data_IF_613703238855
#
_entry.id   IF_613703238855
#
_cell.length_a   1.000
_cell.length_b   1.000
_cell.length_c   1.000
_cell.angle_alpha   90.00
_cell.angle_beta   90.00
_cell.angle_gamma   90.00
#
_symmetry.space_group_name_H-M   'P 1'
#
loop_
_entity.id
_entity.type
_entity.pdbx_description
1 polymer ?
#
# COMPACT_ATOMS: atom_id res chain seq x y z
N UNK A 1 -41.89 41.15 -52.74
CA UNK A 1 -41.10 42.28 -51.74
C UNK A 1 -40.44 41.20 -50.81
N UNK A 2 -39.55 41.74 -50.07
CA UNK A 2 -38.37 40.77 -49.05
C UNK A 2 -39.25 40.48 -47.78
N UNK A 3 -38.42 39.05 -47.69
CA UNK A 3 -38.03 38.95 -45.93
C UNK A 3 -37.55 37.24 -45.19
N UNK A 4 -36.19 38.16 -45.54
CA UNK A 4 -35.45 37.58 -44.53
C UNK A 4 -35.59 37.03 -43.70
N UNK A 5 -35.50 36.24 -42.96
CA UNK A 5 -35.47 35.74 -41.53
C UNK A 5 -33.95 34.60 -41.12
N UNK A 6 -33.00 34.78 -40.64
CA UNK A 6 -32.03 34.11 -39.95
C UNK A 6 -32.41 33.31 -38.92
N UNK A 7 -31.49 32.15 -38.63
CA UNK A 7 -31.31 31.18 -37.46
C UNK A 7 -32.40 30.24 -37.14
N UNK A 8 -31.94 29.16 -36.77
CA UNK A 8 -32.47 28.00 -36.41
C UNK A 8 -31.90 26.84 -36.00
N UNK A 9 -30.49 26.83 -35.35
CA UNK A 9 -29.92 25.57 -34.95
C UNK A 9 -30.81 24.35 -35.10
N UNK A 10 -30.01 23.04 -35.66
CA UNK A 10 -30.08 21.75 -35.49
C UNK A 10 -30.45 21.10 -34.42
N UNK A 11 -31.77 20.63 -33.35
CA UNK A 11 -32.25 19.94 -32.90
C UNK A 11 -31.58 18.62 -33.12
N UNK A 12 -30.28 18.79 -32.82
CA UNK A 12 -29.87 17.76 -31.77
C UNK A 12 -30.04 17.68 -29.90
N UNK A 13 -31.24 16.89 -29.28
CA UNK A 13 -30.69 16.56 -28.26
C UNK A 13 -29.52 15.84 -27.69
N UNK A 14 -28.19 16.61 -26.93
CA UNK A 14 -27.04 16.01 -27.18
C UNK A 14 -27.05 14.75 -25.44
N UNK A 15 -27.16 13.47 -26.52
CA UNK A 15 -27.29 12.34 -25.55
C UNK A 15 -26.63 12.52 -23.93
N UNK A 16 -27.47 11.81 -23.12
CA UNK A 16 -26.97 11.99 -21.96
C UNK A 16 -25.40 11.50 -21.83
N UNK A 17 -24.73 12.15 -21.55
CA UNK A 17 -23.06 11.57 -21.55
C UNK A 17 -23.40 10.39 -20.34
N UNK A 18 -23.70 9.53 -20.23
CA UNK A 18 -23.39 8.65 -19.23
C UNK A 18 -21.96 8.32 -18.47
N UNK A 19 -21.82 8.88 -17.28
CA UNK A 19 -20.71 9.27 -16.60
C UNK A 19 -19.57 8.45 -17.34
N UNK A 20 -18.55 8.37 -17.37
CA UNK A 20 -17.64 7.22 -17.85
C UNK A 20 -17.04 7.08 -16.51
N UNK A 21 -16.78 5.52 -15.89
CA UNK A 21 -16.54 4.51 -14.70
C UNK A 21 -15.34 5.41 -14.82
N UNK A 22 -14.62 5.32 -13.27
CA UNK A 22 -13.70 5.91 -13.34
C UNK A 22 -12.79 4.73 -13.52
N UNK A 23 -11.48 5.29 -14.94
CA UNK A 23 -10.42 4.32 -15.15
C UNK A 23 -10.05 3.04 -13.99
N UNK A 24 -9.89 2.07 -14.00
CA UNK A 24 -9.37 1.32 -12.66
C UNK A 24 -7.92 1.80 -12.98
N UNK A 25 -7.51 1.42 -11.60
CA UNK A 25 -5.99 1.99 -10.89
C UNK A 25 -5.36 0.99 -11.25
N UNK A 26 -4.38 0.96 -11.88
CA UNK A 26 -3.41 0.52 -12.57
C UNK A 26 -2.47 -0.89 -11.56
N UNK A 27 -2.31 0.19 -10.04
CA UNK A 27 -1.59 -0.58 -9.13
C UNK A 27 -2.03 -1.00 -8.17
N UNK A 28 -3.52 -0.86 -8.56
CA UNK A 28 -4.51 -1.93 -7.28
C UNK A 28 -5.17 -2.82 -8.07
N UNK A 29 -4.92 -2.88 -9.32
CA UNK A 29 -5.05 -4.16 -10.52
C UNK A 29 -3.56 -5.04 -10.41
N UNK A 30 -2.92 -4.59 -10.57
CA UNK A 30 -1.23 -5.07 -10.16
C UNK A 30 -1.32 -5.99 -9.16
N UNK A 31 -1.70 -5.65 -7.76
CA UNK A 31 -1.60 -5.96 -6.10
C UNK A 31 -2.73 -7.34 -6.64
N UNK A 32 -3.77 -7.16 -6.95
CA UNK A 32 -5.03 -8.15 -7.17
C UNK A 32 -4.21 -9.19 -7.99
N UNK A 33 -3.66 -8.89 -9.09
CA UNK A 33 -2.81 -9.86 -10.00
C UNK A 33 -2.05 -10.86 -9.52
N UNK A 34 -0.82 -10.07 -8.33
CA UNK A 34 -0.23 -10.66 -7.10
C UNK A 34 -0.53 -11.47 -6.19
N UNK A 35 -1.75 -11.28 -5.81
CA UNK A 35 -2.84 -12.14 -4.92
C UNK A 35 -3.42 -13.24 -5.52
N UNK A 36 -3.88 -13.21 -6.77
CA UNK A 36 -4.16 -14.49 -7.56
C UNK A 36 -2.98 -15.35 -7.76
N UNK A 37 -1.73 -14.87 -8.27
CA UNK A 37 -0.43 -15.55 -8.19
C UNK A 37 -0.03 -16.27 -6.82
N UNK A 38 0.07 -15.77 -6.20
CA UNK A 38 0.30 -16.44 -4.29
C UNK A 38 -0.36 -17.36 -4.37
N UNK A 39 -2.01 -16.98 -4.26
CA UNK A 39 -2.99 -18.78 -4.18
C UNK A 39 -2.71 -19.52 -5.33
N UNK A 40 -2.03 -19.51 -6.50
CA UNK A 40 -1.94 -20.41 -7.15
C UNK A 40 -0.81 -21.05 -7.05
N UNK A 41 0.79 -20.26 -6.41
CA UNK A 41 1.74 -20.67 -6.19
C UNK A 41 1.65 -22.25 -5.08
N UNK A 42 0.81 -20.99 -4.08
CA UNK A 42 -0.19 -22.26 -2.71
C UNK A 42 -0.96 -23.95 -3.33
N UNK A 43 -1.83 -23.38 -4.29
CA UNK A 43 -2.62 -24.64 -4.65
C UNK A 43 -1.10 -25.50 -5.45
N UNK A 44 -0.37 -25.12 -6.06
CA UNK A 44 0.85 -25.83 -6.82
C UNK A 44 1.59 -26.49 -5.60
N UNK A 45 2.05 -26.07 -4.96
CA UNK A 45 2.57 -26.41 -3.55
C UNK A 45 1.69 -27.59 -2.54
N UNK A 46 0.38 -27.40 -3.09
CA UNK A 46 -0.29 -28.31 -2.45
C UNK A 46 -0.84 -29.62 -2.82
N UNK A 47 -0.58 -29.36 -4.09
CA UNK A 47 -0.82 -30.31 -5.36
C UNK A 47 0.84 -30.56 -5.36
N UNK A 48 1.67 -30.76 -5.35
CA UNK A 48 2.73 -31.37 -5.23
C UNK A 48 3.90 -31.42 -3.78
N UNK A 49 2.71 -32.00 -3.02
CA UNK A 49 3.40 -32.54 -1.36
C UNK A 49 3.64 -33.57 -1.21
N UNK A 50 2.84 -34.65 -2.09
CA UNK A 50 3.64 -35.77 -2.20
C UNK A 50 4.98 -36.19 -2.86
N UNK A 51 5.15 -34.92 -3.32
CA UNK A 51 6.80 -35.38 -4.34
C UNK A 51 7.72 -34.14 -3.54
N UNK A 52 7.15 -33.72 -2.36
CA UNK A 52 7.95 -33.07 -1.43
C UNK A 52 8.61 -33.15 -0.40
N UNK A 53 9.79 -33.20 0.11
CA UNK A 53 10.27 -33.46 1.17
C UNK A 53 9.01 -32.58 2.29
N UNK A 54 9.05 -33.30 3.60
CA UNK A 54 8.46 -32.35 4.99
C UNK A 54 9.15 -31.16 4.92
N UNK A 55 10.04 -31.05 5.25
CA UNK A 55 11.17 -29.86 5.36
C UNK A 55 10.76 -28.11 4.05
N UNK A 56 10.51 -28.75 3.07
CA UNK A 56 10.75 -28.21 1.98
C UNK A 56 9.21 -27.83 2.00
N UNK A 57 7.94 -28.70 2.34
CA UNK A 57 6.42 -28.37 2.23
C UNK A 57 6.25 -27.18 3.58
N UNK A 58 6.94 -27.14 4.71
CA UNK A 58 6.80 -26.28 5.65
C UNK A 58 7.16 -25.18 5.29
N UNK A 59 8.24 -24.78 4.80
CA UNK A 59 8.85 -23.66 4.79
C UNK A 59 8.38 -23.12 2.97
N UNK A 60 8.08 -23.56 1.92
CA UNK A 60 6.85 -23.09 1.04
C UNK A 60 5.40 -22.42 1.30
N UNK A 61 5.29 -23.39 2.42
CA UNK A 61 4.00 -22.78 3.00
C UNK A 61 4.24 -21.18 3.92
N UNK A 62 4.98 -21.61 4.95
CA UNK A 62 5.36 -20.40 5.24
C UNK A 62 5.53 -19.23 4.34
N UNK A 63 6.41 -19.34 3.70
CA UNK A 63 6.77 -18.13 2.82
C UNK A 63 5.23 -18.15 1.96
N UNK A 64 4.28 -18.71 1.64
CA UNK A 64 3.32 -18.32 0.93
C UNK A 64 2.46 -18.11 1.70
N UNK A 65 2.24 -18.01 3.00
CA UNK A 65 1.70 -17.15 4.08
C UNK A 65 1.88 -15.55 4.03
N UNK A 66 3.59 -15.49 4.38
CA UNK A 66 4.23 -14.60 4.39
C UNK A 66 4.07 -13.60 3.10
N UNK A 67 3.90 -14.12 1.56
CA UNK A 67 3.66 -13.57 0.46
C UNK A 67 2.24 -12.88 0.71
N UNK A 68 1.15 -13.53 0.93
CA UNK A 68 -0.26 -13.46 0.93
C UNK A 68 -0.16 -12.34 1.46
N UNK A 69 0.14 -12.12 3.21
CA UNK A 69 0.40 -10.84 4.22
C UNK A 69 1.18 -9.78 3.63
N UNK A 70 1.95 -10.15 2.63
CA UNK A 70 2.94 -8.71 2.32
C UNK A 70 1.36 -8.22 1.07
N UNK A 71 1.15 -8.80 0.22
CA UNK A 71 0.35 -8.38 -0.88
C UNK A 71 -0.91 -7.61 -0.07
N UNK A 72 -1.22 -8.21 0.96
CA UNK A 72 -2.19 -7.53 1.96
C UNK A 72 -1.78 -5.97 2.32
N UNK A 73 -0.92 -6.16 2.92
CA UNK A 73 -0.26 -5.04 3.64
C UNK A 73 -0.02 -3.96 2.97
N UNK A 74 0.54 -3.85 1.86
CA UNK A 74 0.93 -3.74 0.42
C UNK A 74 -0.11 -2.93 -0.14
N UNK A 75 -1.53 -3.53 -0.06
CA UNK A 75 -2.95 -3.09 -0.70
C UNK A 75 -3.37 -2.02 0.38
N UNK A 76 -3.13 -2.09 1.42
CA UNK A 76 -3.79 -0.71 2.69
C UNK A 76 -2.59 -0.14 2.77
N UNK A 77 -1.69 0.05 2.73
CA UNK A 77 -0.38 0.70 3.45
C UNK A 77 -0.05 1.69 2.13
N UNK A 78 -0.35 1.09 0.83
CA UNK A 78 1.01 1.39 -0.45
C UNK A 78 2.83 0.61 0.44
N UNK A 79 3.33 0.96 -1.23
CA UNK A 79 4.87 0.64 -1.17
C UNK A 79 4.97 1.48 -2.38
N UNK A 80 6.84 1.67 -2.35
CA UNK A 80 7.89 1.91 -3.28
C UNK A 80 7.24 0.99 -4.47
N UNK A 81 7.23 1.48 -5.79
CA UNK A 81 7.61 0.84 -6.88
C UNK A 81 8.57 -0.38 -6.52
N UNK A 82 9.59 0.04 -5.88
CA UNK A 82 10.81 -1.22 -6.12
C UNK A 82 10.16 -2.32 -5.49
N UNK A 83 9.82 -1.78 -4.61
CA UNK A 83 8.89 -3.21 -3.54
C UNK A 83 7.95 -4.14 -4.06
N UNK A 84 7.31 -3.14 -4.71
CA UNK A 84 5.93 -4.10 -5.84
C UNK A 84 6.86 -4.75 -6.60
N UNK A 85 7.84 -4.18 -7.26
CA UNK A 85 8.81 -5.05 -8.46
C UNK A 85 9.15 -6.42 -8.02
N UNK A 86 10.12 -6.30 -6.36
CA UNK A 86 10.43 -6.90 -6.02
C UNK A 86 9.83 -8.20 -4.98
N UNK A 87 8.47 -7.98 -4.90
CA UNK A 87 7.48 -8.71 -4.69
C UNK A 87 6.76 -9.66 -5.70
N UNK A 88 6.52 -9.26 -6.82
CA UNK A 88 5.90 -9.38 -7.84
C UNK A 88 6.71 -10.65 -8.55
N UNK A 89 8.39 -10.29 -8.39
CA UNK A 89 9.52 -11.12 -9.17
C UNK A 89 9.60 -12.09 -8.11
N UNK A 90 9.62 -12.12 -6.84
CA UNK A 90 9.71 -13.25 -6.08
C UNK A 90 8.41 -14.29 -6.56
N UNK A 91 7.08 -13.68 -6.34
CA UNK A 91 5.70 -14.55 -6.49
C UNK A 91 6.03 -15.28 -7.76
N UNK A 92 6.44 -14.56 -9.11
CA UNK A 92 6.32 -14.86 -10.75
C UNK A 92 7.51 -15.99 -10.63
N UNK A 93 8.54 -15.66 -10.28
CA UNK A 93 9.80 -15.94 -10.46
C UNK A 93 10.60 -16.96 -9.92
N UNK A 94 11.17 -16.35 -8.66
CA UNK A 94 12.46 -16.85 -7.59
C UNK A 94 11.60 -17.97 -6.76
N UNK A 95 10.47 -18.04 -6.53
CA UNK A 95 10.14 -19.41 -5.82
C UNK A 95 9.40 -20.22 -6.91
N UNK A 96 8.62 -20.02 -7.99
CA UNK A 96 7.77 -20.94 -9.01
C UNK A 96 8.94 -21.68 -9.95
N UNK A 97 10.18 -20.84 -10.46
CA UNK A 97 11.06 -21.46 -11.52
C UNK A 97 11.98 -22.46 -10.18
N UNK A 98 12.13 -22.38 -9.43
CA UNK A 98 13.41 -23.27 -8.52
C UNK A 98 12.75 -24.62 -7.88
N UNK A 99 11.06 -24.45 -7.46
CA UNK A 99 10.40 -25.19 -7.33
C UNK A 99 9.83 -26.27 -8.90
N UNK A 100 9.97 -25.33 -9.46
CA UNK A 100 9.55 -26.23 -11.11
C UNK A 100 10.96 -27.21 -11.09
N UNK A 101 12.16 -26.53 -10.82
CA UNK A 101 13.36 -26.91 -11.59
C UNK A 101 13.90 -28.72 -9.97
N UNK A 102 13.45 -28.11 -8.97
CA UNK A 102 12.94 -29.31 -8.11
C UNK A 102 12.54 -30.64 -8.65
N UNK A 103 11.32 -30.09 -8.19
CA UNK A 103 10.39 -31.42 -8.74
C UNK A 103 10.43 -32.17 -10.77
N UNK A 104 11.49 -31.35 -11.09
CA UNK A 104 11.72 -32.06 -12.45
C UNK A 104 12.71 -33.27 -12.16
N UNK A 105 14.05 -33.27 -10.66
CA UNK A 105 14.42 -34.00 -10.98
C UNK A 105 14.30 -35.32 -10.51
N UNK A 106 14.89 -35.99 -10.60
CA UNK A 106 14.62 -37.68 -10.25
C UNK A 106 13.99 -38.25 -9.06
N UNK A 107 13.43 -38.99 -8.30
CA UNK A 107 12.47 -39.08 -7.23
C UNK A 107 13.56 -39.33 -6.08
N UNK A 108 15.70 -39.85 -6.40
CA UNK A 108 16.09 -40.91 -5.93
C UNK A 108 16.59 -38.99 -5.24
N UNK A 109 16.00 -37.70 -5.90
CA UNK A 109 16.99 -36.56 -5.35
C UNK A 109 15.92 -35.93 -4.26
N UNK A 110 14.56 -36.83 -3.95
CA UNK A 110 13.47 -35.95 -3.19
C UNK A 110 13.39 -36.62 -1.72
N UNK A 111 14.88 -36.89 -1.13
CA UNK A 111 14.94 -37.01 -0.07
C UNK A 111 15.39 -36.02 0.52
N UNK A 112 15.31 -36.14 1.83
CA UNK A 112 15.47 -34.81 2.80
C UNK A 112 16.73 -34.76 3.29
N UNK A 113 17.65 -35.77 3.38
CA UNK A 113 19.51 -35.78 3.42
C UNK A 113 20.15 -35.39 1.65
N UNK A 114 18.96 -35.25 0.97
CA UNK A 114 19.49 -35.18 -0.70
C UNK A 114 20.25 -33.16 -0.40
N UNK A 115 21.42 -33.60 -1.20
CA UNK A 115 21.69 -32.24 -1.44
C UNK A 115 21.10 -31.43 -2.41
N UNK A 116 20.26 -32.07 -3.55
CA UNK A 116 19.12 -30.97 -3.77
C UNK A 116 18.17 -30.29 -2.88
N UNK A 117 17.54 -31.15 -2.16
CA UNK A 117 16.48 -30.34 -0.70
C UNK A 117 17.58 -29.88 0.03
N UNK A 118 18.46 -29.99 0.34
CA UNK A 118 19.49 -28.53 1.28
C UNK A 118 19.42 -27.25 0.44
N UNK A 119 19.47 -27.48 -0.76
CA UNK A 119 20.38 -26.31 -1.63
C UNK A 119 18.59 -25.39 -1.74
N UNK A 120 17.81 -26.10 -1.82
CA UNK A 120 16.83 -25.73 -2.10
C UNK A 120 16.08 -24.73 -0.54
N UNK A 121 16.29 -25.76 0.08
CA UNK A 121 15.51 -24.84 1.39
C UNK A 121 16.76 -23.95 2.03
N UNK A 122 18.14 -23.93 1.50
CA UNK A 122 18.86 -22.39 1.94
C UNK A 122 18.34 -21.65 1.00
N UNK A 123 18.21 -21.22 -0.10
CA UNK A 123 17.45 -20.95 -1.42
C UNK A 123 15.99 -20.34 -0.57
N UNK A 124 14.91 -20.95 -0.17
CA UNK A 124 13.77 -20.42 0.53
C UNK A 124 14.24 -20.05 1.64
N UNK A 125 15.10 -20.18 2.66
CA UNK A 125 15.37 -19.22 3.49
C UNK A 125 15.79 -17.95 3.54
N UNK A 126 16.65 -17.78 2.25
CA UNK A 126 16.90 -16.70 2.33
C UNK A 126 16.00 -15.70 1.64
N UNK A 127 15.48 -16.11 0.84
CA UNK A 127 14.06 -15.80 0.28
C UNK A 127 12.71 -15.29 1.64
N UNK A 128 12.85 -16.03 2.77
CA UNK A 128 11.89 -15.87 3.48
C UNK A 128 12.66 -14.48 4.24
N UNK A 129 14.22 -14.65 4.62
CA UNK A 129 14.88 -13.08 5.37
C UNK A 129 14.11 -11.99 4.61
N UNK A 130 14.37 -11.59 3.04
CA UNK A 130 14.43 -10.95 1.98
C UNK A 130 13.04 -10.31 2.02
N UNK A 131 11.66 -11.45 2.29
CA UNK A 131 10.52 -11.02 2.15
C UNK A 131 10.57 -10.20 3.69
N UNK A 132 10.90 -11.23 4.73
CA UNK A 132 10.81 -10.26 6.14
C UNK A 132 11.27 -8.89 5.98
N UNK A 133 12.41 -8.88 6.01
CA UNK A 133 13.06 -7.41 5.53
C UNK A 133 11.86 -6.54 4.61
N UNK A 134 11.92 -6.78 3.44
CA UNK A 134 10.79 -6.37 2.64
C UNK A 134 9.66 -5.51 3.71
N UNK A 135 8.87 -6.78 4.47
CA UNK A 135 7.53 -6.09 5.19
C UNK A 135 8.39 -4.87 6.21
N UNK A 136 9.02 -5.52 6.68
CA UNK A 136 9.61 -4.07 8.13
C UNK A 136 9.46 -3.05 7.10
N UNK A 137 10.47 -2.75 6.39
CA UNK A 137 10.69 -1.67 5.65
C UNK A 137 9.30 -0.59 5.03
N UNK A 138 8.42 -1.33 4.28
CA UNK A 138 7.24 -0.97 4.54
C UNK A 138 6.53 -0.50 5.30
N UNK A 139 6.30 -0.96 6.57
CA UNK A 139 6.25 -0.34 7.93
C UNK A 139 6.74 0.27 8.62
N UNK A 140 7.99 0.41 8.30
CA UNK A 140 8.68 1.39 8.75
C UNK A 140 8.45 3.22 7.95
N UNK A 141 8.51 3.08 6.67
CA UNK A 141 8.02 4.13 5.49
C UNK A 141 6.81 4.27 6.24
N UNK A 142 5.75 3.63 6.71
CA UNK A 142 4.26 4.27 6.65
C UNK A 142 4.19 5.02 8.21
N UNK A 143 5.36 4.23 9.16
CA UNK A 143 5.38 5.26 10.53
C UNK A 143 5.96 6.28 10.25
N UNK A 144 7.05 6.17 9.12
CA UNK A 144 7.64 8.04 8.89
C UNK A 144 7.10 8.76 8.19
N UNK A 145 5.71 8.46 7.23
CA UNK A 145 5.38 9.34 6.81
C UNK A 145 3.75 9.83 7.42
N UNK A 146 3.45 9.13 8.75
CA UNK A 146 2.53 9.41 9.80
C UNK A 146 2.98 10.86 10.91
N UNK A 147 4.28 10.37 11.18
CA UNK A 147 5.04 10.91 11.76
C UNK A 147 5.32 12.02 11.37
N UNK A 148 5.75 12.57 10.15
CA UNK A 148 5.73 13.53 9.44
C UNK A 148 4.73 14.29 9.21
N UNK A 149 3.28 13.42 9.31
CA UNK A 149 2.22 14.07 8.69
C UNK A 149 1.58 14.97 10.50
N UNK A 150 1.95 14.18 11.57
CA UNK A 150 1.26 14.80 12.64
C UNK A 150 2.20 15.76 13.10
N UNK A 151 3.81 16.13 12.90
CA UNK A 151 3.90 17.02 13.08
C UNK A 151 3.56 18.09 11.49
N UNK A 152 3.37 18.07 11.14
CA UNK A 152 2.91 19.03 10.24
C UNK A 152 1.76 19.81 10.36
N UNK A 153 1.03 18.83 10.88
CA UNK A 153 -0.61 18.97 11.16
C UNK A 153 -0.33 20.11 12.72
N UNK A 154 0.54 19.51 13.84
CA UNK A 154 0.98 20.24 15.43
C UNK A 154 1.65 21.43 14.96
N UNK A 155 2.00 21.60 13.75
CA UNK A 155 2.96 22.83 12.98
C UNK A 155 1.95 23.97 13.25
N UNK A 156 0.97 23.43 11.97
CA UNK A 156 0.07 24.07 11.73
C UNK A 156 -1.29 24.52 12.43
N UNK A 157 -1.54 24.08 13.47
CA UNK A 157 -2.30 24.33 14.22
C UNK A 157 -1.83 25.20 15.82
N UNK A 158 -0.63 24.78 15.72
CA UNK A 158 0.00 25.96 17.17
C UNK A 158 0.28 27.32 16.19
N UNK A 159 0.30 27.24 15.52
CA UNK A 159 0.50 28.70 14.85
C UNK A 159 -0.98 28.90 14.15
N UNK A 160 -1.93 28.34 14.17
CA UNK A 160 -3.04 29.04 14.37
C UNK A 160 -3.80 29.60 15.16
N UNK A 161 -3.16 28.43 17.12
CA UNK A 161 -3.69 29.18 18.18
C UNK A 161 -2.98 30.21 18.83
N UNK A 162 -1.94 30.32 18.51
CA UNK A 162 -0.62 31.80 18.51
C UNK A 162 -1.92 33.41 17.75
N UNK A 163 -2.28 32.83 16.58
CA UNK A 163 -2.83 34.29 15.64
C UNK A 163 -4.20 34.32 16.59
N UNK A 164 -4.74 33.21 16.85
CA UNK A 164 -6.22 33.46 17.79
C UNK A 164 -5.52 34.25 18.71
N UNK A 165 -4.52 33.80 19.12
CA UNK A 165 -4.21 34.56 20.84
C UNK A 165 -3.80 36.36 20.63
N UNK A 166 -3.35 36.69 19.29
CA UNK A 166 -2.48 37.75 18.88
C UNK A 166 -4.25 38.76 18.37
N UNK A 167 -5.67 38.08 18.60
CA UNK A 167 -6.23 38.58 18.06
C UNK A 167 -7.55 39.18 19.66
N UNK A 168 -7.22 38.40 20.40
CA UNK A 168 -7.45 39.03 21.71
C UNK A 168 -7.69 40.47 21.51
N UNK A 169 -8.57 41.05 21.88
CA UNK A 169 -8.37 43.14 22.01
C UNK A 169 -8.05 43.13 22.90
N UNK A 170 -6.80 43.89 23.06
CA UNK A 170 -6.60 44.83 23.96
C UNK A 170 -7.77 45.09 24.96
N UNK A 171 -7.95 44.89 25.76
CA UNK A 171 -8.77 45.78 27.16
C UNK A 171 -8.59 46.53 26.89
N UNK A 172 -9.49 47.38 26.30
CA UNK A 172 -9.46 48.61 25.82
C UNK A 172 -9.85 49.46 26.98
N UNK A 173 -8.46 50.25 27.52
CA UNK A 173 -8.08 50.84 28.59
C UNK A 173 -8.99 51.99 28.50
N UNK A 174 -10.23 51.54 29.72
CA UNK A 174 -11.12 52.68 29.42
C UNK A 174 -10.51 54.62 29.91
N UNK A 175 -10.53 55.33 28.45
CA UNK A 175 -10.13 56.49 28.86
C UNK A 175 -10.81 57.33 29.74
N UNK A 176 -11.48 57.06 30.24
CA UNK A 176 -13.01 57.96 31.29
C UNK A 176 -12.83 57.54 32.25
N UNK A 177 -12.09 56.95 32.96
CA UNK A 177 -11.81 57.16 34.40
C UNK A 177 -11.16 58.14 34.81
N UNK A 178 -11.67 59.22 34.34
CA UNK A 178 -11.70 60.77 34.82
C UNK A 178 -12.54 60.85 36.44
N UNK A 179 -11.86 61.55 37.82
CA UNK A 179 -12.32 61.52 38.82
C UNK A 179 -13.75 61.62 38.43
N UNK A 180 -14.31 61.10 39.83
CA UNK A 180 -15.48 61.62 40.59
C UNK A 180 -15.49 61.42 42.05
N UNK A 181 -14.83 62.69 42.57
CA UNK A 181 -15.10 63.12 43.53
C UNK A 181 -15.76 62.56 44.99
N UNK A 182 -15.54 62.43 46.20
CA UNK A 182 -16.19 61.99 47.31
C UNK A 182 -15.69 62.92 48.44
N UNK A 183 -16.12 64.25 48.67
CA UNK A 183 -15.46 65.20 50.29
C UNK A 183 -15.98 64.41 50.98
N UNK A 184 -15.65 64.56 52.25
CA UNK A 184 -15.71 64.88 53.76
C UNK A 184 -15.82 63.26 54.60
N UNK A 185 -15.29 63.26 55.90
CA UNK A 185 -14.95 64.45 56.87
C UNK A 185 -13.28 64.89 56.98
#
# INVERSE_FOLDING_TARGET
>A
MIGRFVGGRFGGSPAPQVPQAPAADPVAEEIAAMGTSVDSLRAAVRRSGSALPPLLTSQLRQLGDLMRDAVLDISIRGCSTEQRVLLNAMICSYVPAPLQSYLALPPAHHDEESAATFLFAEQLATLELTLGDLLNQIRIGAVEELSTHGRFLADKFSAQDAALQLHQPETERDPLRLEGQRWQH
#
